data_IF_202421674532
#
_entry.id   IF_202421674532
#
_cell.length_a   1.000
_cell.length_b   1.000
_cell.length_c   1.000
_cell.angle_alpha   90.00
_cell.angle_beta   90.00
_cell.angle_gamma   90.00
#
_symmetry.space_group_name_H-M   'P 1'
#
loop_
_entity.id
_entity.type
_entity.pdbx_description
1 polymer ?
#
# COMPACT_ATOMS: atom_id res chain seq x y z
N UNK A 1 -47.01 30.79 -33.33
CA UNK A 1 -46.33 31.78 -32.76
C UNK A 1 -44.57 31.70 -32.39
N UNK A 2 -43.85 32.33 -32.49
CA UNK A 2 -42.14 32.22 -32.14
C UNK A 2 -42.43 33.37 -31.03
N UNK A 3 -41.78 33.10 -30.11
CA UNK A 3 -41.07 33.36 -29.05
C UNK A 3 -39.43 33.73 -29.02
N UNK A 4 -38.96 34.99 -28.92
CA UNK A 4 -37.87 35.09 -29.08
C UNK A 4 -37.29 35.78 -27.28
N UNK A 5 -36.79 35.69 -26.86
CA UNK A 5 -36.47 36.03 -25.62
C UNK A 5 -34.38 36.52 -25.59
N UNK A 6 -34.03 37.42 -25.98
CA UNK A 6 -33.32 37.91 -26.69
C UNK A 6 -32.10 38.48 -25.19
N UNK A 7 -31.08 38.66 -25.64
CA UNK A 7 -30.03 39.37 -24.51
C UNK A 7 -29.17 40.62 -24.99
N UNK A 8 -28.83 41.66 -23.66
CA UNK A 8 -28.12 42.84 -24.21
C UNK A 8 -26.76 42.60 -24.41
N UNK A 9 -26.58 42.14 -25.64
CA UNK A 9 -24.96 41.69 -26.52
C UNK A 9 -25.25 41.65 -27.50
N UNK A 10 -24.47 41.98 -28.60
CA UNK A 10 -24.84 41.56 -29.86
C UNK A 10 -25.71 42.51 -30.66
N UNK A 11 -26.15 41.84 -32.51
CA UNK A 11 -27.10 42.19 -33.13
C UNK A 11 -28.06 41.02 -33.69
N UNK A 12 -28.28 40.02 -33.32
CA UNK A 12 -28.66 39.35 -33.84
C UNK A 12 -30.21 39.22 -33.60
N UNK A 13 -30.92 39.87 -32.49
CA UNK A 13 -32.25 40.50 -32.52
C UNK A 13 -32.64 41.03 -33.94
N UNK A 14 -31.79 42.01 -34.19
CA UNK A 14 -31.80 43.37 -35.77
C UNK A 14 -32.39 42.20 -36.92
N UNK A 15 -31.22 41.16 -36.92
CA UNK A 15 -31.57 40.40 -37.65
C UNK A 15 -32.82 39.26 -38.09
N UNK A 16 -33.75 39.47 -37.00
CA UNK A 16 -34.73 39.12 -36.41
C UNK A 16 -35.71 40.10 -37.13
N UNK A 17 -35.41 41.32 -37.08
CA UNK A 17 -36.32 42.47 -37.22
C UNK A 17 -36.27 42.77 -38.54
N UNK A 18 -35.21 42.46 -39.46
CA UNK A 18 -35.20 42.65 -40.57
C UNK A 18 -35.70 41.61 -41.23
N UNK A 19 -35.70 40.11 -40.95
CA UNK A 19 -36.70 39.02 -41.20
C UNK A 19 -37.95 39.29 -41.30
N UNK A 20 -38.43 39.89 -40.35
CA UNK A 20 -39.78 40.04 -40.14
C UNK A 20 -40.16 41.15 -40.78
N UNK A 21 -39.12 42.63 -41.36
CA UNK A 21 -39.37 43.35 -41.72
C UNK A 21 -39.93 42.88 -43.53
N UNK A 22 -39.28 41.89 -43.90
CA UNK A 22 -39.23 41.35 -45.41
C UNK A 22 -39.75 40.52 -45.77
N UNK A 23 -40.46 40.10 -44.42
CA UNK A 23 -42.19 39.40 -44.69
C UNK A 23 -41.42 37.88 -44.58
N UNK A 24 -40.34 37.63 -44.60
CA UNK A 24 -39.61 35.95 -44.03
C UNK A 24 -40.24 35.43 -43.39
N UNK A 25 -40.60 36.33 -42.43
CA UNK A 25 -41.58 35.61 -41.20
C UNK A 25 -42.69 35.72 -40.98
N UNK A 26 -43.72 34.82 -40.82
CA UNK A 26 -45.34 35.06 -40.98
C UNK A 26 -45.89 34.67 -40.09
N UNK A 27 -44.95 33.63 -39.28
CA UNK A 27 -46.18 33.59 -37.19
C UNK A 27 -45.73 34.99 -36.23
N UNK A 28 -46.74 34.73 -35.95
CA UNK A 28 -46.89 36.09 -34.78
C UNK A 28 -45.71 35.86 -33.88
N UNK A 29 -44.82 37.11 -33.79
CA UNK A 29 -43.44 37.12 -32.83
C UNK A 29 -43.84 37.71 -31.41
N UNK A 30 -43.61 37.21 -30.58
CA UNK A 30 -43.25 37.89 -29.24
C UNK A 30 -42.28 38.15 -28.43
N UNK A 31 -41.29 39.40 -28.49
CA UNK A 31 -39.98 38.88 -28.33
C UNK A 31 -39.70 40.26 -26.92
N UNK A 32 -38.69 39.97 -26.39
CA UNK A 32 -38.01 40.53 -25.29
C UNK A 32 -37.28 40.68 -24.78
N UNK A 33 -35.87 41.65 -25.30
CA UNK A 33 -34.85 41.35 -25.02
C UNK A 33 -34.57 41.68 -23.17
N UNK A 34 -33.80 40.65 -22.95
CA UNK A 34 -33.27 40.96 -21.21
C UNK A 34 -31.70 41.86 -21.19
N UNK A 35 -31.68 42.26 -19.81
CA UNK A 35 -30.82 43.43 -19.69
C UNK A 35 -30.92 44.58 -19.72
N UNK A 36 -31.93 45.07 -19.60
CA UNK A 36 -32.34 46.43 -19.32
C UNK A 36 -31.85 47.36 -18.08
N UNK A 37 -31.46 46.55 -17.07
CA UNK A 37 -31.21 46.88 -15.97
C UNK A 37 -29.49 47.51 -15.80
N UNK A 38 -28.84 47.17 -17.32
CA UNK A 38 -27.54 47.29 -17.23
C UNK A 38 -27.14 48.79 -17.63
N UNK A 39 -28.61 49.30 -18.10
CA UNK A 39 -28.15 50.97 -18.17
C UNK A 39 -28.24 51.80 -16.64
N UNK A 40 -28.47 50.96 -15.73
CA UNK A 40 -28.26 51.49 -14.27
C UNK A 40 -26.62 51.06 -13.40
N UNK A 41 -26.20 51.10 -14.24
CA UNK A 41 -25.02 50.56 -13.85
C UNK A 41 -23.43 51.46 -14.64
N UNK A 42 -22.52 52.00 -13.28
CA UNK A 42 -21.95 52.95 -14.37
C UNK A 42 -20.64 52.00 -14.82
N UNK A 43 -20.55 50.60 -14.82
CA UNK A 43 -19.24 50.16 -15.63
C UNK A 43 -19.86 48.38 -16.30
N UNK A 44 -19.00 47.91 -17.15
CA UNK A 44 -19.37 47.16 -17.72
C UNK A 44 -19.25 45.88 -17.18
N UNK A 45 -20.63 45.25 -16.86
CA UNK A 45 -20.72 44.04 -15.96
C UNK A 45 -20.94 42.91 -17.38
N UNK A 46 -20.31 41.76 -17.35
CA UNK A 46 -20.53 40.51 -18.14
C UNK A 46 -21.52 39.33 -17.48
N UNK A 47 -22.71 39.55 -18.00
CA UNK A 47 -23.65 37.87 -17.07
C UNK A 47 -23.69 36.84 -18.00
N UNK A 48 -23.45 35.55 -16.96
CA UNK A 48 -23.38 34.70 -18.04
C UNK A 48 -25.51 34.16 -17.78
N UNK A 49 -25.81 33.57 -19.39
CA UNK A 49 -27.13 32.73 -19.19
C UNK A 49 -27.08 31.67 -19.56
N UNK A 50 -27.97 31.08 -19.11
CA UNK A 50 -28.80 29.53 -19.89
C UNK A 50 -30.26 30.03 -20.07
N UNK A 51 -31.05 30.24 -20.61
CA UNK A 51 -31.94 30.44 -21.16
C UNK A 51 -33.24 29.35 -21.07
N UNK A 52 -34.88 29.15 -20.79
CA UNK A 52 -35.94 28.33 -21.31
C UNK A 52 -37.41 29.25 -21.39
N UNK A 53 -38.13 28.84 -22.03
CA UNK A 53 -39.37 28.69 -22.01
C UNK A 53 -39.92 30.38 -23.11
N UNK A 54 -40.77 29.86 -24.01
CA UNK A 54 -41.80 28.67 -24.08
C UNK A 54 -43.33 28.99 -24.37
N UNK A 55 -43.64 28.96 -25.89
CA UNK A 55 -45.82 29.07 -25.63
C UNK A 55 -45.76 27.93 -27.18
N UNK A 56 -46.18 26.71 -26.68
CA UNK A 56 -47.18 25.55 -27.33
C UNK A 56 -48.23 25.40 -27.05
N UNK A 57 -49.63 24.56 -27.71
CA UNK A 57 -50.54 24.84 -27.32
C UNK A 57 -50.44 23.51 -26.56
N UNK A 58 -51.33 23.01 -25.58
CA UNK A 58 -50.80 21.74 -25.08
C UNK A 58 -51.85 20.40 -25.25
N UNK A 59 -50.63 19.52 -26.29
CA UNK A 59 -50.94 18.06 -26.62
C UNK A 59 -51.66 17.23 -25.13
N UNK A 60 -52.52 16.58 -25.32
CA UNK A 60 -52.55 15.57 -23.68
C UNK A 60 -51.24 15.03 -23.93
N UNK A 61 -51.48 14.72 -22.31
CA UNK A 61 -49.56 14.58 -22.12
C UNK A 61 -49.78 13.18 -21.68
N UNK A 62 -49.19 12.36 -22.50
CA UNK A 62 -48.98 10.92 -23.00
C UNK A 62 -47.68 10.42 -21.43
N UNK A 63 -48.28 9.93 -20.79
CA UNK A 63 -47.07 10.01 -19.67
C UNK A 63 -45.57 9.41 -20.28
N UNK A 64 -44.40 9.75 -20.47
CA UNK A 64 -43.40 8.90 -20.77
C UNK A 64 -43.46 7.60 -19.98
N UNK A 65 -42.30 6.39 -20.81
CA UNK A 65 -42.05 5.52 -20.22
C UNK A 65 -41.25 5.82 -18.89
N UNK A 66 -41.41 5.61 -17.92
CA UNK A 66 -40.26 5.63 -16.79
C UNK A 66 -39.27 4.57 -17.11
N UNK A 67 -37.98 5.37 -17.06
CA UNK A 67 -36.46 4.98 -16.85
C UNK A 67 -36.28 4.71 -15.90
N UNK A 68 -35.64 3.32 -15.22
CA UNK A 68 -34.99 3.06 -14.27
C UNK A 68 -33.93 4.55 -13.40
N UNK A 69 -34.50 4.92 -12.64
CA UNK A 69 -33.58 5.67 -11.73
C UNK A 69 -31.89 5.32 -11.38
N UNK A 70 -30.81 6.21 -11.63
CA UNK A 70 -29.96 5.93 -12.06
C UNK A 70 -29.19 5.40 -10.28
N UNK A 71 -28.52 4.03 -10.58
CA UNK A 71 -28.15 3.25 -9.12
C UNK A 71 -27.37 4.27 -7.92
N UNK A 72 -26.61 5.23 -8.14
CA UNK A 72 -25.54 5.95 -7.27
C UNK A 72 -26.93 7.60 -6.89
N UNK A 73 -27.87 7.73 -8.01
CA UNK A 73 -28.91 7.95 -7.23
C UNK A 73 -30.06 7.48 -5.81
N UNK A 74 -30.11 6.59 -6.63
CA UNK A 74 -30.92 5.54 -5.50
C UNK A 74 -30.35 4.97 -4.45
N UNK A 75 -29.03 5.29 -4.44
CA UNK A 75 -28.60 5.15 -3.28
C UNK A 75 -28.32 6.19 -2.35
N UNK A 76 -27.92 7.12 -3.22
CA UNK A 76 -27.98 8.37 -2.12
C UNK A 76 -28.96 9.37 -1.96
N UNK A 77 -30.06 8.36 -2.14
CA UNK A 77 -31.58 8.78 -1.71
C UNK A 77 -32.08 8.04 -0.67
N UNK A 78 -30.91 6.84 -0.38
CA UNK A 78 -31.04 5.79 0.24
C UNK A 78 -32.58 5.09 0.08
N UNK A 79 -32.52 4.93 -1.27
CA UNK A 79 -33.92 3.80 -1.67
C UNK A 79 -33.50 2.62 -2.07
N UNK A 80 -32.33 2.16 -2.09
CA UNK A 80 -31.39 1.08 -2.21
C UNK A 80 -30.07 1.53 -1.62
N UNK A 81 -29.73 -0.01 -1.10
CA UNK A 81 -28.95 -0.72 -0.57
C UNK A 81 -27.48 -1.47 -1.18
N UNK A 82 -26.99 -1.27 -1.66
CA UNK A 82 -26.09 -2.15 -1.98
C UNK A 82 -25.08 -2.83 -1.32
N UNK A 83 -24.47 -3.50 -1.30
CA UNK A 83 -23.82 -4.47 0.04
C UNK A 83 -22.50 -4.26 -0.88
N UNK A 84 -21.59 -4.14 0.54
CA UNK A 84 -20.22 -3.78 0.05
C UNK A 84 -19.10 -5.26 -0.14
N UNK A 85 -18.60 -5.67 -1.18
CA UNK A 85 -17.95 -6.60 -0.94
C UNK A 85 -16.20 -7.22 -0.68
N UNK A 86 -15.63 -5.48 -0.23
CA UNK A 86 -14.62 -5.84 0.54
C UNK A 86 -14.31 -5.22 1.39
N UNK A 87 -13.76 -5.55 2.66
CA UNK A 87 -13.77 -5.00 3.66
C UNK A 87 -12.47 -4.48 4.17
N UNK A 88 -12.07 -3.47 4.39
CA UNK A 88 -10.81 -3.27 4.35
C UNK A 88 -10.60 -2.11 6.24
N UNK A 89 -9.75 -2.33 7.17
CA UNK A 89 -9.93 -1.69 8.52
C UNK A 89 -8.45 -1.47 8.74
N UNK A 90 -7.52 -1.29 7.97
CA UNK A 90 -5.94 -1.01 7.85
C UNK A 90 -5.74 0.79 7.51
N UNK A 91 -6.33 0.73 6.45
CA UNK A 91 -6.28 2.48 5.91
C UNK A 91 -7.58 2.95 5.24
N UNK A 92 -7.69 4.15 5.36
CA UNK A 92 -9.28 4.52 4.54
C UNK A 92 -8.25 5.92 3.94
N UNK A 93 -8.49 6.37 2.75
CA UNK A 93 -8.06 7.15 2.11
C UNK A 93 -9.35 8.44 1.17
N UNK A 94 -11.04 7.92 1.83
CA UNK A 94 -11.56 8.85 1.15
C UNK A 94 -12.08 10.23 1.86
N UNK A 95 -11.62 10.24 3.06
CA UNK A 95 -11.60 11.68 3.70
C UNK A 95 -10.75 12.69 3.12
N UNK A 96 -11.05 13.74 3.99
CA UNK A 96 -10.11 15.08 3.55
C UNK A 96 -8.83 14.60 3.92
N UNK A 97 -8.12 13.43 4.20
CA UNK A 97 -6.57 13.34 4.93
C UNK A 97 -6.94 11.80 4.92
N UNK A 98 -5.60 10.98 4.34
CA UNK A 98 -5.46 9.79 4.32
C UNK A 98 -5.25 9.29 5.99
N UNK A 99 -5.82 7.86 6.44
CA UNK A 99 -5.62 7.36 7.66
C UNK A 99 -5.14 6.15 7.05
N UNK A 100 -4.05 5.68 8.65
CA UNK A 100 -3.86 4.70 9.12
C UNK A 100 -4.00 3.74 10.24
N UNK A 101 -4.98 2.73 10.44
CA UNK A 101 -5.48 2.70 11.31
C UNK A 101 -6.58 3.93 11.54
N UNK A 102 -7.14 4.43 11.26
CA UNK A 102 -7.76 6.00 11.79
C UNK A 102 -6.64 7.19 12.28
N UNK A 103 -5.25 6.74 12.39
CA UNK A 103 -4.69 7.67 12.82
C UNK A 103 -4.27 8.46 11.24
N UNK A 104 -4.71 9.79 11.30
CA UNK A 104 -4.37 10.63 10.04
C UNK A 104 -3.16 11.08 10.02
N UNK A 105 -2.48 11.22 8.40
CA UNK A 105 -0.78 11.37 7.89
C UNK A 105 -0.25 12.42 8.77
N UNK A 106 -1.03 13.90 8.92
CA UNK A 106 -0.37 14.76 9.82
C UNK A 106 0.05 14.55 10.89
N UNK A 107 -0.42 13.24 11.59
CA UNK A 107 0.07 12.85 12.99
C UNK A 107 1.17 12.08 12.62
N UNK A 108 1.58 11.03 11.17
CA UNK A 108 2.34 10.54 11.11
C UNK A 108 3.82 11.59 10.85
N UNK A 109 3.48 12.81 10.13
CA UNK A 109 4.95 13.51 9.90
C UNK A 109 5.34 13.78 10.96
N UNK A 110 4.99 14.08 12.36
CA UNK A 110 5.40 14.48 13.72
C UNK A 110 6.76 13.87 14.27
N UNK A 111 7.03 12.78 13.56
CA UNK A 111 8.30 12.13 14.01
C UNK A 111 7.96 10.68 14.50
N UNK A 112 7.06 10.32 13.51
CA UNK A 112 6.96 8.87 13.71
C UNK A 112 7.65 8.18 12.71
N UNK A 113 7.96 6.82 13.12
CA UNK A 113 9.48 6.10 11.79
C UNK A 113 8.58 5.24 11.20
N UNK A 114 8.99 4.64 10.38
CA UNK A 114 9.10 3.17 9.31
C UNK A 114 8.07 2.10 10.56
N UNK A 115 8.77 1.81 11.46
CA UNK A 115 8.13 1.04 12.35
C UNK A 115 7.37 1.42 12.83
N UNK A 116 6.63 2.42 13.28
CA UNK A 116 5.30 3.24 13.30
C UNK A 116 4.15 2.76 12.50
N UNK A 117 4.89 3.38 11.44
CA UNK A 117 3.62 2.70 9.80
C UNK A 117 3.06 1.60 9.86
N UNK A 118 4.26 0.20 10.28
CA UNK A 118 4.09 -0.91 9.94
C UNK A 118 3.40 -1.16 10.97
N UNK A 119 3.07 -0.77 12.56
CA UNK A 119 2.58 -0.92 13.75
C UNK A 119 1.04 -0.72 13.38
N UNK A 120 0.68 0.37 12.65
CA UNK A 120 -0.11 0.43 12.40
C UNK A 120 -1.37 -0.30 11.74
N UNK A 121 -0.46 -0.34 10.47
CA UNK A 121 -0.43 -0.84 9.17
C UNK A 121 -1.10 -2.51 9.72
N UNK A 122 -0.03 -3.41 10.32
CA UNK A 122 -0.10 -4.43 9.90
C UNK A 122 -0.95 -5.06 11.32
N UNK A 123 -0.54 -4.40 12.94
CA UNK A 123 -0.95 -4.52 13.86
C UNK A 123 -2.60 -3.53 14.75
N UNK A 124 -2.50 -2.99 13.78
CA UNK A 124 -3.61 -1.49 13.69
C UNK A 124 -3.67 -0.93 15.34
N UNK A 125 -2.69 -0.80 15.75
CA UNK A 125 -2.36 -0.43 16.96
C UNK A 125 -0.87 0.55 17.16
N UNK A 126 -0.78 1.22 17.90
CA UNK A 126 0.16 1.84 18.11
C UNK A 126 1.64 1.78 19.28
N UNK A 127 1.97 0.40 18.95
CA UNK A 127 2.64 0.20 19.58
C UNK A 127 4.17 0.84 20.54
N UNK A 128 4.67 0.57 21.65
CA UNK A 128 5.40 1.65 22.44
C UNK A 128 6.76 1.85 21.22
N UNK A 129 7.36 2.62 21.67
CA UNK A 129 8.83 3.04 21.23
C UNK A 129 9.74 2.07 20.43
N UNK A 130 10.11 1.63 21.83
CA UNK A 130 11.05 -0.01 22.36
C UNK A 130 10.56 -1.00 20.81
N UNK A 131 9.07 -1.52 20.39
CA UNK A 131 8.95 -2.23 19.89
C UNK A 131 8.61 -1.86 18.44
N UNK A 132 8.23 -0.32 18.12
CA UNK A 132 8.95 0.44 16.65
C UNK A 132 10.14 0.21 16.57
N UNK A 133 10.93 0.71 17.32
CA UNK A 133 12.67 0.64 16.81
C UNK A 133 12.75 -0.93 16.75
N UNK A 134 12.50 -1.83 17.49
CA UNK A 134 13.37 -2.98 17.04
C UNK A 134 12.11 -3.68 15.80
N UNK A 135 11.20 -3.14 15.04
CA UNK A 135 11.03 -3.78 13.92
C UNK A 135 12.11 -2.92 13.03
N UNK A 136 12.05 -1.87 13.09
CA UNK A 136 13.34 -1.15 12.35
C UNK A 136 15.00 -2.14 12.77
N UNK A 137 14.90 -2.02 13.35
CA UNK A 137 16.10 -2.76 13.21
C UNK A 137 16.22 -4.02 12.95
N UNK A 138 14.88 -5.32 12.95
CA UNK A 138 14.95 -6.46 11.88
C UNK A 138 14.85 -6.23 10.93
N UNK A 139 14.49 -4.96 9.93
CA UNK A 139 14.69 -4.37 8.44
C UNK A 139 16.00 -4.57 8.55
N UNK A 140 16.90 -3.50 9.10
CA UNK A 140 17.83 -3.41 8.91
C UNK A 140 18.87 -4.43 8.56
N UNK A 141 18.86 -5.45 9.31
CA UNK A 141 19.49 -6.31 9.80
C UNK A 141 19.21 -7.67 8.98
N UNK A 142 18.03 -7.43 8.30
CA UNK A 142 17.57 -8.46 7.04
C UNK A 142 17.56 -7.54 5.64
N UNK A 143 17.86 -6.86 5.78
CA UNK A 143 17.70 -6.02 4.51
C UNK A 143 18.67 -6.76 3.26
N UNK A 144 20.04 -7.33 3.49
CA UNK A 144 20.39 -7.89 2.41
C UNK A 144 21.22 -9.27 3.05
N UNK A 145 22.09 -10.29 2.49
CA UNK A 145 22.97 -11.79 2.84
C UNK A 145 23.58 -11.72 1.55
N UNK A 146 24.08 -10.70 0.50
CA UNK A 146 24.81 -10.85 -0.79
C UNK A 146 24.35 -11.70 -1.87
N UNK A 147 24.98 -11.91 -2.44
CA UNK A 147 24.17 -12.01 -4.28
C UNK A 147 24.11 -13.43 -4.58
N UNK A 148 24.48 -14.51 -2.95
CA UNK A 148 24.66 -16.48 -3.47
C UNK A 148 23.08 -16.90 -2.70
N UNK A 149 22.31 -15.88 -2.11
CA UNK A 149 21.11 -16.67 -1.50
C UNK A 149 20.27 -16.67 -2.72
N UNK A 150 19.08 -17.76 -3.01
CA UNK A 150 18.25 -17.81 -3.52
C UNK A 150 17.66 -16.71 -4.39
N UNK A 151 17.41 -15.63 -3.44
CA UNK A 151 16.44 -14.56 -3.87
C UNK A 151 17.44 -13.69 -4.66
N UNK A 152 18.33 -12.89 -4.33
CA UNK A 152 19.17 -12.13 -4.68
C UNK A 152 19.92 -13.07 -6.40
N UNK A 153 19.93 -13.98 -5.91
CA UNK A 153 20.92 -14.85 -7.42
C UNK A 153 19.82 -14.99 -8.56
N UNK A 154 18.50 -15.30 -8.44
CA UNK A 154 17.07 -14.53 -9.24
C UNK A 154 17.19 -13.85 -9.44
N UNK A 155 16.58 -12.83 -8.83
CA UNK A 155 16.77 -10.94 -9.24
C UNK A 155 17.99 -10.90 -9.76
N UNK A 156 19.60 -11.33 -9.56
CA UNK A 156 20.48 -10.75 -10.32
C UNK A 156 20.45 -11.40 -11.94
N UNK A 157 19.90 -12.36 -11.95
CA UNK A 157 19.97 -13.34 -13.24
C UNK A 157 18.51 -12.55 -14.00
N UNK A 158 17.24 -12.17 -13.29
CA UNK A 158 16.56 -11.35 -13.87
C UNK A 158 16.52 -10.29 -14.55
N UNK A 159 17.30 -9.70 -13.75
CA UNK A 159 18.44 -8.31 -14.17
C UNK A 159 18.77 -8.46 -15.21
N UNK A 160 19.80 -8.89 -15.30
CA UNK A 160 20.70 -9.03 -16.23
C UNK A 160 20.06 -9.99 -17.56
N UNK A 161 18.83 -10.06 -17.26
CA UNK A 161 18.48 -10.58 -18.74
C UNK A 161 17.23 -9.55 -19.35
N UNK A 162 17.62 -8.39 -18.73
CA UNK A 162 16.87 -7.14 -19.24
C UNK A 162 15.54 -6.71 -18.69
N UNK A 163 15.17 -7.47 -17.71
CA UNK A 163 13.90 -7.33 -16.64
C UNK A 163 13.65 -6.03 -16.10
N UNK A 164 12.46 -5.68 -16.36
CA UNK A 164 12.28 -3.84 -15.10
C UNK A 164 12.45 -4.54 -13.47
N UNK A 165 12.15 -3.07 -12.84
CA UNK A 165 12.42 -3.30 -11.56
C UNK A 165 11.57 -4.42 -10.81
N UNK A 166 10.40 -4.10 -11.02
CA UNK A 166 9.15 -4.89 -10.56
C UNK A 166 9.23 -6.45 -11.07
N UNK A 167 9.79 -7.02 -12.12
CA UNK A 167 9.84 -8.02 -12.61
C UNK A 167 11.26 -8.65 -11.93
N UNK A 168 12.36 -8.35 -11.69
CA UNK A 168 13.40 -8.60 -10.94
C UNK A 168 13.32 -8.82 -9.68
N UNK A 169 12.67 -7.70 -8.90
CA UNK A 169 12.38 -8.05 -7.57
C UNK A 169 11.18 -9.17 -7.49
N UNK A 170 9.63 -8.99 -7.93
CA UNK A 170 9.03 -9.97 -7.82
C UNK A 170 9.63 -11.83 -8.32
N UNK A 171 10.70 -12.23 -9.28
CA UNK A 171 11.72 -13.29 -9.29
C UNK A 171 12.17 -13.59 -8.36
N UNK A 172 12.65 -12.77 -7.34
CA UNK A 172 13.81 -12.84 -6.60
C UNK A 172 13.03 -13.44 -5.33
N UNK A 173 11.59 -12.45 -5.15
CA UNK A 173 10.88 -12.86 -3.47
C UNK A 173 10.01 -13.78 -3.86
N UNK A 174 9.36 -14.73 -4.72
CA UNK A 174 9.02 -15.91 -5.13
C UNK A 174 10.02 -17.42 -4.69
N UNK A 175 11.31 -16.64 -4.23
CA UNK A 175 12.20 -17.81 -3.94
C UNK A 175 11.52 -17.77 -2.14
N UNK A 176 10.91 -16.96 -1.82
CA UNK A 176 11.50 -16.73 -0.26
C UNK A 176 10.08 -17.85 0.00
N UNK A 177 10.33 -18.40 0.71
CA UNK A 177 9.13 -19.72 1.42
C UNK A 177 10.37 -20.72 2.46
N UNK A 178 9.32 -21.59 2.97
CA UNK A 178 10.15 -23.21 3.95
C UNK A 178 11.33 -22.96 3.62
N UNK A 179 12.64 -23.10 2.75
CA UNK A 179 13.67 -23.02 2.66
C UNK A 179 15.22 -22.06 2.48
N UNK A 180 14.28 -20.63 2.24
CA UNK A 180 14.65 -19.18 2.11
C UNK A 180 13.85 -18.51 3.07
N UNK A 181 14.20 -17.77 4.32
CA UNK A 181 13.32 -16.64 5.20
C UNK A 181 12.20 -17.59 5.68
N UNK A 182 11.76 -18.82 5.53
CA UNK A 182 10.93 -18.98 6.59
C UNK A 182 11.30 -19.68 7.98
N UNK A 183 12.57 -19.62 7.96
CA UNK A 183 13.54 -20.23 9.22
C UNK A 183 13.01 -18.96 10.53
N UNK A 184 12.52 -17.96 10.53
CA UNK A 184 11.80 -16.78 11.41
C UNK A 184 10.37 -17.13 11.73
N UNK A 185 9.51 -17.61 10.92
CA UNK A 185 8.19 -18.33 11.35
C UNK A 185 8.20 -19.46 12.08
N UNK A 186 9.31 -20.65 11.28
CA UNK A 186 9.94 -21.74 12.01
C UNK A 186 10.72 -21.49 13.42
N UNK A 187 11.16 -20.86 13.72
CA UNK A 187 12.09 -20.17 14.92
C UNK A 187 10.73 -19.87 16.10
N UNK A 188 9.75 -19.38 15.57
CA UNK A 188 8.71 -19.56 16.60
C UNK A 188 7.87 -20.67 16.96
N UNK A 189 8.03 -21.81 16.27
CA UNK A 189 7.44 -22.89 16.64
C UNK A 189 8.60 -23.64 17.56
N UNK A 190 9.05 -23.64 18.59
CA UNK A 190 9.61 -24.26 19.65
C UNK A 190 10.75 -25.39 19.11
N UNK A 191 10.37 -26.13 18.01
CA UNK A 191 11.12 -27.14 17.68
C UNK A 191 12.28 -27.04 16.36
N UNK A 192 12.18 -25.90 15.83
CA UNK A 192 13.12 -25.57 15.32
C UNK A 192 14.30 -24.59 15.07
N UNK A 193 14.35 -23.93 16.02
CA UNK A 193 15.04 -22.78 16.56
C UNK A 193 16.33 -22.40 15.80
N UNK A 194 17.20 -23.74 15.42
CA UNK A 194 18.43 -24.46 15.22
C UNK A 194 18.64 -24.32 13.88
N UNK A 195 19.46 -23.55 13.16
CA UNK A 195 20.64 -24.52 12.41
C UNK A 195 21.77 -23.32 11.68
N UNK A 196 23.02 -23.06 11.75
CA UNK A 196 23.71 -22.26 11.55
C UNK A 196 24.70 -22.91 10.46
N UNK A 197 24.83 -22.50 9.36
CA UNK A 197 26.15 -23.89 8.32
C UNK A 197 27.89 -23.33 8.67
N UNK A 198 28.35 -21.88 9.28
CA UNK A 198 29.23 -21.85 8.91
C UNK A 198 30.45 -20.69 10.48
N UNK A 199 28.77 -20.73 11.31
CA UNK A 199 29.32 -20.19 12.66
C UNK A 199 29.78 -21.40 13.67
N UNK A 200 30.91 -20.85 14.54
CA UNK A 200 31.27 -21.52 15.84
C UNK A 200 31.00 -20.76 17.39
N UNK A 201 30.94 -21.95 18.34
CA UNK A 201 30.80 -21.07 19.95
C UNK A 201 31.80 -19.96 19.95
N UNK A 202 33.27 -19.67 19.16
CA UNK A 202 34.39 -18.78 19.49
C UNK A 202 33.97 -17.48 18.87
N UNK A 203 32.86 -17.68 17.76
CA UNK A 203 32.82 -16.47 16.47
C UNK A 203 31.15 -16.23 16.20
N UNK A 204 30.81 -15.92 17.28
CA UNK A 204 29.36 -15.34 17.42
C UNK A 204 29.10 -14.21 16.06
N UNK A 205 27.41 -14.47 15.74
CA UNK A 205 27.13 -13.61 14.98
C UNK A 205 26.66 -12.33 15.42
N UNK A 206 27.54 -10.83 14.94
CA UNK A 206 27.56 -9.95 15.75
C UNK A 206 26.00 -8.79 15.63
N UNK A 207 25.13 -9.94 14.57
CA UNK A 207 24.05 -9.32 14.28
C UNK A 207 22.77 -9.79 15.44
N UNK A 208 23.32 -10.77 16.32
CA UNK A 208 22.14 -12.02 17.00
C UNK A 208 23.00 -11.12 18.58
N UNK A 209 24.47 -10.89 18.83
CA UNK A 209 24.51 -10.11 19.95
C UNK A 209 23.82 -8.88 20.05
N UNK A 210 24.33 -7.73 18.97
CA UNK A 210 23.27 -6.21 18.78
C UNK A 210 21.46 -6.42 19.23
N UNK A 211 20.82 -7.59 18.57
CA UNK A 211 19.55 -7.90 18.72
C UNK A 211 19.33 -8.32 20.43
N UNK A 212 20.90 -9.33 21.09
CA UNK A 212 19.81 -9.56 22.51
C UNK A 212 20.38 -8.20 23.13
N UNK A 213 21.53 -7.28 22.83
CA UNK A 213 22.09 -6.49 23.68
C UNK A 213 20.67 -5.46 23.84
N UNK A 214 20.08 -5.30 22.47
CA UNK A 214 18.89 -3.95 23.10
C UNK A 214 17.68 -4.67 23.29
N UNK A 215 17.61 -6.07 23.12
CA UNK A 215 16.51 -6.65 24.04
C UNK A 215 16.46 -6.77 25.52
N UNK A 216 17.23 -7.02 26.29
CA UNK A 216 18.00 -6.84 27.42
C UNK A 216 17.79 -5.51 27.93
N UNK A 217 18.14 -4.52 27.27
CA UNK A 217 17.87 -2.99 27.65
C UNK A 217 16.26 -2.62 27.46
N UNK A 218 16.08 -2.82 26.94
CA UNK A 218 14.94 -2.19 26.60
C UNK A 218 13.53 -3.24 26.44
N UNK A 219 13.15 -4.39 26.48
CA UNK A 219 12.30 -5.42 26.48
C UNK A 219 11.71 -5.28 28.04
N UNK A 220 10.22 -5.45 28.17
CA UNK A 220 9.99 -5.18 29.90
C UNK A 220 10.22 -7.40 30.12
N UNK A 221 10.70 -8.06 29.05
CA UNK A 221 10.92 -9.43 29.51
C UNK A 221 11.51 -10.18 27.91
N UNK A 222 12.52 -10.65 28.33
CA UNK A 222 13.11 -11.55 27.38
C UNK A 222 12.90 -13.04 27.59
N UNK A 223 11.60 -13.79 27.91
CA UNK A 223 12.08 -14.97 28.29
C UNK A 223 11.53 -15.97 27.34
N UNK A 224 11.80 -15.74 25.94
CA UNK A 224 11.82 -16.44 24.48
C UNK A 224 12.98 -16.74 24.30
N UNK A 225 13.41 -15.27 24.19
CA UNK A 225 15.54 -14.91 23.97
C UNK A 225 16.10 -16.03 24.68
N UNK A 226 15.60 -16.03 26.03
CA UNK A 226 16.70 -16.84 27.27
C UNK A 226 16.34 -18.15 27.07
N UNK A 227 15.20 -18.57 27.01
CA UNK A 227 14.92 -20.25 26.30
C UNK A 227 16.43 -21.02 25.35
N UNK A 228 15.79 -19.67 24.06
CA UNK A 228 16.37 -19.81 22.83
C UNK A 228 17.92 -19.90 23.44
N UNK A 229 18.77 -19.32 24.30
CA UNK A 229 20.47 -19.54 24.67
C UNK A 229 19.98 -20.44 25.38
N UNK A 230 19.51 -21.04 26.06
CA UNK A 230 19.74 -22.19 27.08
C UNK A 230 19.35 -23.39 25.87
N UNK A 231 18.40 -23.26 25.11
CA UNK A 231 18.41 -24.65 23.75
C UNK A 231 20.19 -24.46 23.27
N UNK A 232 20.30 -23.15 22.39
CA UNK A 232 21.65 -22.96 22.31
C UNK A 232 23.10 -23.28 22.93
N UNK A 233 22.67 -23.51 24.15
CA UNK A 233 24.08 -24.11 25.14
C UNK A 233 23.96 -25.51 25.62
N UNK A 234 22.97 -25.99 25.19
CA UNK A 234 22.76 -27.49 24.94
C UNK A 234 23.17 -27.96 24.01
N UNK A 235 22.79 -27.38 22.66
CA UNK A 235 23.12 -27.44 21.39
C UNK A 235 24.74 -27.51 21.15
N UNK A 236 25.12 -26.51 21.84
CA UNK A 236 26.87 -26.69 21.59
C UNK A 236 27.26 -27.54 22.11
N UNK A 237 26.74 -27.98 22.97
CA UNK A 237 27.27 -29.17 23.82
C UNK A 237 27.47 -30.26 22.90
N UNK A 238 26.68 -30.76 21.87
CA UNK A 238 26.39 -31.80 20.82
C UNK A 238 27.53 -31.21 19.53
N UNK A 239 27.42 -30.08 19.54
CA UNK A 239 28.65 -29.38 18.32
C UNK A 239 28.87 -27.98 18.39
N UNK A 240 30.10 -27.55 18.32
CA UNK A 240 30.07 -26.29 18.13
C UNK A 240 30.00 -25.15 16.85
N UNK A 241 28.96 -26.01 15.74
CA UNK A 241 28.31 -25.07 15.47
C UNK A 241 26.82 -24.88 15.18
N UNK A 242 26.74 -25.44 16.60
CA UNK A 242 24.96 -25.06 16.44
C UNK A 242 24.53 -24.27 17.59
N UNK A 243 24.72 -22.69 16.77
CA UNK A 243 24.55 -21.57 17.25
C UNK A 243 23.43 -21.10 17.11
N UNK A 244 22.48 -20.20 17.84
CA UNK A 244 21.84 -19.15 17.35
C UNK A 244 21.91 -18.57 16.11
N UNK A 245 20.91 -18.63 15.15
CA UNK A 245 21.08 -17.97 13.89
C UNK A 245 20.44 -16.90 14.47
N UNK A 246 20.97 -15.62 12.95
CA UNK A 246 19.69 -14.31 13.31
C UNK A 246 18.26 -14.89 13.23
N UNK A 247 17.75 -15.71 12.67
CA UNK A 247 16.78 -15.52 12.46
C UNK A 247 15.41 -16.42 13.13
N UNK A 248 16.22 -17.43 14.38
CA UNK A 248 16.02 -17.86 15.61
C UNK A 248 16.05 -16.52 16.45
N UNK A 249 17.63 -15.49 16.46
CA UNK A 249 17.05 -14.34 17.52
C UNK A 249 15.94 -14.33 17.17
N UNK A 250 15.67 -13.49 15.84
CA UNK A 250 14.60 -12.36 15.80
C UNK A 250 13.11 -13.16 15.81
N UNK A 251 12.99 -13.94 15.54
CA UNK A 251 11.97 -15.01 15.77
C UNK A 251 11.43 -15.52 17.52
N UNK A 252 12.37 -15.54 18.27
CA UNK A 252 11.96 -15.84 19.89
C UNK A 252 11.57 -13.75 20.19
N UNK A 253 12.62 -13.33 20.08
CA UNK A 253 12.57 -11.39 20.27
C UNK A 253 11.43 -11.33 19.85
N UNK A 254 10.87 -11.41 18.61
CA UNK A 254 9.55 -11.19 18.17
C UNK A 254 8.20 -11.44 19.39
N UNK A 255 8.66 -12.82 19.71
CA UNK A 255 7.67 -13.10 20.86
C UNK A 255 7.61 -12.56 21.97
N UNK A 256 9.15 -12.48 22.22
CA UNK A 256 9.40 -11.57 23.47
C UNK A 256 8.63 -9.99 23.42
N UNK A 257 8.62 -9.49 22.21
CA UNK A 257 8.27 -7.82 22.00
C UNK A 257 6.64 -8.46 22.08
N UNK A 258 5.28 -9.16 21.02
CA UNK A 258 4.21 -9.24 21.32
C UNK A 258 3.63 -9.70 22.81
N UNK A 259 4.18 -10.32 23.50
CA UNK A 259 4.13 -10.79 24.77
C UNK A 259 4.33 -9.95 25.68
N UNK A 260 5.24 -9.21 25.67
CA UNK A 260 6.04 -7.67 26.51
C UNK A 260 5.47 -6.74 26.36
N UNK A 261 4.45 -6.33 25.10
CA UNK A 261 4.29 -5.05 25.17
C UNK A 261 2.79 -5.10 25.60
N UNK A 262 2.23 -5.56 26.36
CA UNK A 262 1.04 -5.82 26.88
C UNK A 262 -0.16 -5.47 26.15
N UNK A 263 -0.20 -5.38 24.48
CA UNK A 263 -1.35 -5.25 23.93
C UNK A 263 -1.55 -6.08 23.40
N UNK A 264 -1.24 -7.28 23.19
CA UNK A 264 -2.09 -8.67 22.73
C UNK A 264 -2.08 -9.53 23.80
N UNK A 265 -3.36 -10.39 23.06
CA UNK A 265 -3.55 -11.34 24.10
C UNK A 265 -2.88 -12.64 23.77
N UNK A 266 -3.10 -14.12 24.49
CA UNK A 266 -2.20 -15.04 23.90
C UNK A 266 -2.60 -15.56 22.15
N UNK A 267 -3.98 -15.66 22.28
CA UNK A 267 -5.03 -15.94 21.21
C UNK A 267 -4.15 -15.29 20.03
N UNK A 268 -4.24 -13.82 19.85
CA UNK A 268 -3.74 -12.97 19.04
C UNK A 268 -2.00 -12.99 18.64
N UNK A 269 -1.72 -13.63 19.81
CA UNK A 269 0.22 -14.00 19.38
C UNK A 269 -0.31 -15.09 18.43
N UNK A 270 -0.87 -16.08 18.85
CA UNK A 270 -0.96 -17.57 18.40
C UNK A 270 -1.24 -17.45 16.60
N UNK A 271 -2.50 -16.13 16.58
CA UNK A 271 -2.90 -16.07 15.28
C UNK A 271 -1.80 -15.26 14.72
N UNK A 272 -1.46 -14.34 15.00
CA UNK A 272 -0.20 -13.58 14.29
C UNK A 272 0.99 -14.23 13.60
N UNK A 273 1.58 -15.50 14.80
CA UNK A 273 2.60 -16.39 14.43
C UNK A 273 1.94 -17.00 13.17
N UNK A 274 0.20 -17.56 13.12
CA UNK A 274 0.07 -18.62 12.53
C UNK A 274 -0.60 -18.31 10.93
N UNK A 275 -0.38 -16.37 10.67
CA UNK A 275 -0.77 -15.58 9.22
C UNK A 275 0.75 -15.75 8.67
N UNK A 276 1.23 -15.58 9.50
CA UNK A 276 3.11 -15.18 8.95
C UNK A 276 3.35 -13.90 8.98
N UNK A 277 2.83 -13.15 10.22
CA UNK A 277 3.58 -12.05 9.72
C UNK A 277 4.98 -11.90 10.04
N UNK A 278 5.55 -12.50 10.56
CA UNK A 278 7.45 -12.69 10.24
C UNK A 278 7.91 -12.92 9.38
N UNK A 279 7.46 -13.85 8.00
CA UNK A 279 7.45 -14.02 6.63
C UNK A 279 7.44 -12.25 6.12
N UNK A 280 6.01 -11.52 6.59
CA UNK A 280 6.12 -10.83 6.00
C UNK A 280 7.12 -9.61 6.41
N UNK A 281 7.78 -9.35 7.55
CA UNK A 281 8.88 -8.67 7.99
C UNK A 281 10.40 -9.22 7.37
N UNK A 282 9.88 -10.09 6.89
CA UNK A 282 11.26 -10.95 6.17
C UNK A 282 10.99 -10.49 4.66
N UNK A 283 10.25 -10.12 4.26
CA UNK A 283 9.90 -10.25 2.57
C UNK A 283 10.07 -8.68 2.46
N UNK A 284 9.56 -7.61 3.24
CA UNK A 284 9.60 -6.04 3.48
C UNK A 284 11.01 -6.05 3.54
N UNK A 285 12.16 -6.42 4.39
CA UNK A 285 13.06 -6.39 5.00
C UNK A 285 13.62 -6.31 3.45
N UNK A 286 14.10 -7.83 3.14
CA UNK A 286 14.80 -8.03 2.09
C UNK A 286 14.55 -7.47 0.00
N UNK A 287 13.30 -6.88 0.29
CA UNK A 287 13.26 -5.97 -0.50
C UNK A 287 14.32 -5.27 -0.93
N UNK A 288 14.43 -4.47 -0.24
CA UNK A 288 15.66 -3.51 0.22
C UNK A 288 17.16 -4.32 -0.52
N UNK A 289 17.39 -4.70 -0.59
CA UNK A 289 18.67 -5.86 -1.23
C UNK A 289 18.47 -6.13 -2.51
N UNK A 290 17.09 -6.98 -2.50
CA UNK A 290 17.04 -7.14 -3.64
C UNK A 290 16.69 -5.99 -4.87
N UNK A 291 15.99 -5.20 -4.37
CA UNK A 291 16.56 -3.60 -5.33
C UNK A 291 17.69 -3.35 -5.52
N UNK A 292 18.36 -3.30 -4.52
CA UNK A 292 19.40 -2.44 -4.58
C UNK A 292 20.69 -3.49 -5.65
N UNK A 293 20.22 -5.05 -5.45
CA UNK A 293 20.92 -5.78 -6.21
C UNK A 293 20.55 -5.69 -8.13
N UNK A 294 19.00 -5.32 -8.20
CA UNK A 294 18.75 -4.65 -9.64
C UNK A 294 19.36 -3.95 -10.01
N UNK A 295 19.39 -2.59 -9.35
CA UNK A 295 20.20 -1.57 -9.55
C UNK A 295 21.57 -1.66 -10.20
N UNK A 296 22.42 -2.80 -8.99
CA UNK A 296 24.08 -2.83 -9.17
C UNK A 296 23.84 -3.38 -10.59
N UNK A 297 23.06 -4.64 -11.14
CA UNK A 297 23.60 -5.65 -12.52
C UNK A 297 22.95 -4.56 -13.48
N UNK A 298 22.34 -3.18 -13.43
CA UNK A 298 21.49 -2.33 -14.62
C UNK A 298 22.87 -1.23 -14.49
N UNK A 299 23.75 -0.90 -13.79
CA UNK A 299 24.98 0.01 -13.86
C UNK A 299 26.17 -0.64 -14.16
N UNK A 300 25.94 -1.63 -13.10
CA UNK A 300 27.33 -2.74 -14.06
C UNK A 300 27.15 -2.86 -15.65
N UNK A 301 26.18 -2.88 -16.25
CA UNK A 301 25.51 -2.93 -17.51
C UNK A 301 26.06 -4.68 -17.72
N UNK A 302 25.64 -5.25 -16.77
CA UNK A 302 25.90 -6.88 -17.29
C UNK A 302 25.44 -7.90 -18.37
N UNK A 303 25.81 -8.32 -19.21
CA UNK A 303 25.25 -8.97 -19.88
C UNK A 303 24.40 -10.20 -19.52
N UNK A 304 23.60 -10.46 -20.17
CA UNK A 304 22.65 -11.94 -20.09
C UNK A 304 23.49 -13.31 -19.43
N UNK A 305 22.69 -13.79 -18.23
CA UNK A 305 23.44 -14.67 -17.96
C UNK A 305 23.34 -16.17 -18.64
N UNK A 306 23.89 -16.92 -18.77
CA UNK A 306 23.27 -18.36 -18.89
C UNK A 306 24.89 -19.63 -17.81
N UNK A 307 23.38 -20.00 -17.49
CA UNK A 307 24.68 -20.97 -16.38
C UNK A 307 25.66 -22.23 -17.69
N UNK A 308 26.61 -22.42 -17.00
CA UNK A 308 27.82 -23.06 -17.53
C UNK A 308 27.33 -24.32 -17.51
N UNK A 309 28.00 -25.29 -18.22
CA UNK A 309 27.51 -26.82 -18.87
C UNK A 309 27.96 -28.06 -17.70
N UNK A 310 29.38 -27.51 -17.27
CA UNK A 310 30.03 -28.08 -16.48
C UNK A 310 29.70 -28.09 -15.05
N UNK A 311 28.56 -27.40 -14.88
CA UNK A 311 27.61 -27.14 -13.92
C UNK A 311 26.68 -28.25 -13.23
N UNK A 312 26.15 -28.48 -14.35
CA UNK A 312 25.34 -29.17 -14.91
C UNK A 312 25.29 -30.52 -15.33
N UNK A 313 25.15 -31.63 -13.97
CA UNK A 313 25.21 -33.03 -14.38
C UNK A 313 24.45 -33.49 -15.30
N UNK A 314 24.41 -33.73 -16.43
CA UNK A 314 23.49 -34.95 -17.79
C UNK A 314 23.32 -36.31 -16.92
N UNK A 315 22.45 -36.62 -16.23
CA UNK A 315 22.09 -38.17 -16.40
C UNK A 315 21.22 -38.54 -17.39
N UNK A 316 22.18 -39.77 -17.88
CA UNK A 316 21.44 -40.53 -19.10
C UNK A 316 20.09 -41.66 -18.71
#
# INVERSE_FOLDING_TARGET
MMVVLGELGGRDEYSLVEALKQGKINKPVVAWVSGTCATLFKSEVQFGHAVEAGKVSPVKEVTPPQIPEDLNTAIKSGKVRAPTHIISTISDDRGEEPTYAGVPMSSIEQGLGVGDVISLLWFKRSLPHYCTRFIEICIMLCADHGPCVSGAHNTIVTARAGKDLVSSLVSGLLTIGPRFGGAIDDACDTSRMLMTRIKRGDNRDKRVELLQRFARSNFPSVKYMEYAVEVETYTLSKANNLVLNVDGAIGSLFLDLLAGSGMFTKQEIDEIIAIGYLNGLFVLARSIGLIGHTFDQKRLKQPLYRHPWEDVLYTK
#
